data_IF_650333146814
#
_entry.id   IF_650333146814
#
_cell.length_a   1.000
_cell.length_b   1.000
_cell.length_c   1.000
_cell.angle_alpha   90.00
_cell.angle_beta   90.00
_cell.angle_gamma   90.00
#
_symmetry.space_group_name_H-M   'P 1'
#
loop_
_entity.id
_entity.type
_entity.pdbx_description
1 polymer ?
#
# COMPACT_ATOMS: atom_id res chain seq x y z
N UNK A 1 -11.80 25.93 -70.74
CA UNK A 1 -10.69 25.38 -69.45
C UNK A 1 -11.51 25.47 -67.86
N UNK A 2 -11.62 24.04 -67.88
CA UNK A 2 -11.61 23.55 -66.51
C UNK A 2 -11.55 22.41 -66.45
N UNK A 3 -10.40 22.56 -65.35
CA UNK A 3 -10.18 21.18 -64.64
C UNK A 3 -9.26 21.52 -63.27
N UNK A 4 -9.40 20.87 -62.35
CA UNK A 4 -9.40 19.71 -61.33
C UNK A 4 -8.79 19.58 -60.07
N UNK A 5 -9.23 19.33 -59.12
CA UNK A 5 -8.86 18.72 -57.82
C UNK A 5 -7.27 18.61 -57.26
N UNK A 6 -6.78 18.86 -56.02
CA UNK A 6 -6.59 17.89 -55.49
C UNK A 6 -5.23 18.80 -54.10
N UNK A 7 -5.42 18.27 -52.96
CA UNK A 7 -4.93 17.83 -51.88
C UNK A 7 -3.69 18.44 -51.94
N UNK A 8 -3.34 19.01 -51.03
CA UNK A 8 -1.88 19.02 -49.63
C UNK A 8 -2.43 19.70 -48.39
N UNK A 9 -2.46 18.47 -47.46
CA UNK A 9 -2.00 18.70 -45.85
C UNK A 9 -1.35 17.99 -45.65
N UNK A 10 -0.48 18.44 -45.08
CA UNK A 10 0.64 18.00 -43.76
C UNK A 10 1.49 19.18 -44.04
N UNK A 11 2.62 19.60 -42.86
CA UNK A 11 1.84 19.72 -41.24
C UNK A 11 2.81 20.65 -40.76
N UNK A 12 1.58 20.96 -39.62
CA UNK A 12 2.13 21.53 -39.03
C UNK A 12 2.60 21.15 -37.68
N UNK A 13 3.95 21.05 -37.62
CA UNK A 13 5.12 20.23 -36.27
C UNK A 13 4.11 20.75 -35.22
N UNK A 14 4.15 19.61 -34.48
CA UNK A 14 2.98 19.78 -33.09
C UNK A 14 4.14 20.39 -31.75
N UNK A 15 4.06 21.29 -30.95
CA UNK A 15 5.13 21.56 -30.03
C UNK A 15 5.49 20.73 -29.10
N UNK A 16 6.82 20.69 -28.93
CA UNK A 16 7.55 20.05 -28.26
C UNK A 16 7.52 19.76 -26.47
N UNK A 17 6.25 18.83 -26.08
CA UNK A 17 5.61 18.92 -25.01
C UNK A 17 6.34 18.27 -23.81
N UNK A 18 7.36 18.40 -23.93
CA UNK A 18 8.76 17.85 -22.82
C UNK A 18 9.34 19.01 -21.65
N UNK A 19 8.64 20.30 -22.28
CA UNK A 19 9.04 21.37 -21.47
C UNK A 19 8.29 22.11 -20.68
N UNK A 20 6.80 21.85 -21.10
CA UNK A 20 5.74 22.69 -20.01
C UNK A 20 5.55 22.20 -19.17
N UNK A 21 6.04 22.18 -17.99
CA UNK A 21 5.25 22.42 -16.65
C UNK A 21 4.25 21.28 -16.30
N UNK A 22 4.91 20.14 -15.23
CA UNK A 22 4.35 19.76 -14.87
C UNK A 22 2.69 19.79 -13.59
N UNK A 23 2.14 20.59 -13.83
CA UNK A 23 1.18 21.04 -13.30
C UNK A 23 0.38 21.81 -13.84
N UNK A 24 0.40 21.60 -15.01
CA UNK A 24 -0.81 22.32 -16.34
C UNK A 24 -1.91 20.91 -16.22
N UNK A 25 -3.49 21.35 -15.84
CA UNK A 25 -4.85 20.40 -16.35
C UNK A 25 -5.23 20.41 -17.93
N UNK A 26 -4.41 21.43 -18.60
CA UNK A 26 -4.33 20.92 -20.28
C UNK A 26 -3.80 19.41 -20.37
N UNK A 27 -2.65 19.71 -20.22
CA UNK A 27 -1.69 18.42 -20.38
C UNK A 27 -2.46 16.92 -20.37
N UNK A 28 -3.43 16.94 -18.89
CA UNK A 28 -3.88 15.98 -18.71
C UNK A 28 -5.66 15.86 -19.61
N UNK A 29 -6.08 16.82 -19.77
CA UNK A 29 -6.87 16.84 -20.86
C UNK A 29 -6.64 16.14 -22.09
N UNK A 30 -5.29 16.80 -23.17
CA UNK A 30 -5.23 16.27 -24.17
C UNK A 30 -4.38 14.83 -24.00
N UNK A 31 -3.94 14.13 -22.72
CA UNK A 31 -3.67 13.27 -22.53
C UNK A 31 -5.01 12.14 -22.42
N UNK A 32 -5.63 12.81 -21.96
CA UNK A 32 -7.45 11.76 -22.06
C UNK A 32 -7.92 11.71 -23.23
N UNK A 33 -8.13 12.86 -24.31
CA UNK A 33 -8.57 13.29 -25.46
C UNK A 33 -7.38 12.18 -26.15
N UNK A 34 -6.21 11.98 -26.08
CA UNK A 34 -5.30 10.80 -26.89
C UNK A 34 -5.33 9.43 -26.47
N UNK A 35 -5.38 8.95 -25.12
CA UNK A 35 -6.18 7.76 -24.69
C UNK A 35 -7.32 7.30 -25.15
N UNK A 36 -8.12 8.18 -25.16
CA UNK A 36 -9.32 7.54 -26.23
C UNK A 36 -9.44 7.34 -27.63
N UNK A 37 -8.17 7.56 -28.25
CA UNK A 37 -7.99 7.37 -29.47
C UNK A 37 -7.21 6.12 -29.89
N UNK A 38 -6.58 5.42 -28.23
CA UNK A 38 -5.77 4.22 -28.37
C UNK A 38 -4.13 4.77 -29.35
N UNK A 39 -3.58 5.80 -29.53
CA UNK A 39 -3.03 6.41 -29.91
C UNK A 39 -1.52 5.61 -29.71
N UNK A 40 -0.48 4.93 -30.64
CA UNK A 40 0.89 4.68 -30.07
C UNK A 40 1.49 5.70 -28.98
N UNK A 41 1.30 6.50 -29.31
CA UNK A 41 1.77 7.93 -28.32
C UNK A 41 1.72 7.87 -26.71
N UNK A 42 0.60 7.40 -26.25
CA UNK A 42 -0.29 7.04 -24.53
C UNK A 42 0.72 6.05 -24.76
N UNK A 43 0.92 4.79 -25.30
CA UNK A 43 1.30 3.74 -25.10
C UNK A 43 3.03 3.95 -25.23
N UNK A 44 3.68 4.33 -25.69
CA UNK A 44 4.92 5.71 -25.51
C UNK A 44 5.23 5.68 -24.56
N UNK A 45 3.67 6.42 -23.70
CA UNK A 45 4.04 7.35 -22.43
C UNK A 45 3.89 6.56 -21.80
N UNK A 46 3.28 5.63 -21.18
CA UNK A 46 3.34 4.28 -20.49
C UNK A 46 4.14 3.51 -20.05
N UNK A 47 5.04 2.96 -21.35
CA UNK A 47 6.33 2.38 -21.47
C UNK A 47 7.29 3.12 -20.33
N UNK A 48 7.55 4.44 -20.90
CA UNK A 48 8.33 5.27 -20.07
C UNK A 48 8.55 6.06 -18.93
N UNK A 49 6.97 5.44 -18.21
CA UNK A 49 6.78 5.87 -17.12
C UNK A 49 7.15 4.41 -16.30
N UNK A 50 6.80 3.18 -16.84
CA UNK A 50 6.94 2.06 -16.59
C UNK A 50 8.65 1.94 -16.17
N UNK A 51 9.44 2.20 -16.93
CA UNK A 51 10.63 2.41 -17.57
C UNK A 51 11.66 3.53 -16.00
N UNK A 52 10.45 4.71 -15.75
CA UNK A 52 11.33 5.03 -14.69
C UNK A 52 11.03 4.46 -13.17
N UNK A 53 9.95 3.80 -13.29
CA UNK A 53 9.61 2.92 -11.78
C UNK A 53 10.72 1.90 -11.59
N UNK A 54 10.95 1.08 -12.56
CA UNK A 54 12.03 0.27 -12.64
C UNK A 54 13.24 0.73 -12.55
N UNK A 55 13.93 1.16 -13.19
CA UNK A 55 14.71 1.99 -12.84
C UNK A 55 15.08 2.38 -11.71
N UNK A 56 13.88 3.30 -11.22
CA UNK A 56 14.28 3.18 -9.70
C UNK A 56 14.46 2.45 -8.40
N UNK A 57 13.87 1.26 -8.92
CA UNK A 57 13.62 -0.31 -8.42
C UNK A 57 15.32 -0.73 -8.04
N UNK A 58 15.45 -0.22 -9.38
CA UNK A 58 17.36 -1.18 -9.54
C UNK A 58 18.25 0.06 -8.98
N UNK A 59 18.01 1.41 -8.92
CA UNK A 59 19.38 2.15 -8.04
C UNK A 59 18.83 1.49 -6.65
N UNK A 60 17.71 2.02 -6.11
CA UNK A 60 17.32 1.45 -4.91
C UNK A 60 17.99 0.25 -4.52
N UNK A 61 17.56 -1.13 -4.75
CA UNK A 61 18.45 -2.12 -5.01
C UNK A 61 19.80 -2.43 -4.88
N UNK A 62 20.54 -1.43 -5.95
CA UNK A 62 21.91 -1.22 -5.69
C UNK A 62 22.68 -0.59 -4.34
N UNK A 63 21.67 0.33 -3.96
CA UNK A 63 22.00 1.17 -2.66
C UNK A 63 21.81 0.19 -1.54
N UNK A 64 20.60 -0.22 -1.06
CA UNK A 64 20.70 -1.32 -0.15
C UNK A 64 21.60 -2.55 0.18
N UNK A 65 22.16 -2.86 -1.07
CA UNK A 65 23.28 -4.09 -1.16
C UNK A 65 24.36 -3.37 -0.89
N UNK A 66 24.68 -1.68 -1.66
CA UNK A 66 25.98 -1.06 -0.94
C UNK A 66 25.70 -0.17 0.36
N UNK A 67 24.90 -0.16 0.97
CA UNK A 67 24.77 0.23 2.34
C UNK A 67 24.66 -0.78 3.25
N UNK A 68 24.97 -2.21 2.87
CA UNK A 68 25.29 -3.26 3.91
C UNK A 68 26.37 -3.38 4.66
N UNK A 69 26.82 -2.39 4.90
CA UNK A 69 28.05 -2.10 5.42
C UNK A 69 28.76 -0.96 6.55
N UNK A 70 27.49 -0.28 6.51
CA UNK A 70 27.88 1.26 7.71
C UNK A 70 26.62 1.47 8.18
N UNK A 71 26.32 1.49 9.35
CA UNK A 71 25.54 1.72 10.50
C UNK A 71 25.45 3.21 10.97
N UNK A 72 26.06 4.00 10.01
CA UNK A 72 26.34 5.35 10.55
C UNK A 72 25.34 6.75 9.83
N UNK A 73 24.12 5.80 8.73
CA UNK A 73 23.54 7.23 7.96
C UNK A 73 21.78 7.64 8.40
N UNK A 74 22.56 8.84 9.14
CA UNK A 74 21.16 9.89 9.85
C UNK A 74 20.16 9.65 8.75
N UNK A 75 19.16 9.36 9.16
CA UNK A 75 17.42 9.88 8.97
C UNK A 75 17.34 11.63 7.68
N UNK A 76 18.14 12.13 7.62
CA UNK A 76 17.81 13.30 6.85
C UNK A 76 19.20 13.08 5.92
N UNK A 77 19.96 12.32 6.10
CA UNK A 77 20.33 11.51 4.66
C UNK A 77 20.10 10.86 3.77
N UNK A 78 18.98 9.99 4.32
CA UNK A 78 17.95 8.98 3.48
C UNK A 78 17.22 9.78 3.08
N UNK A 79 16.49 10.68 4.02
CA UNK A 79 15.63 11.95 2.79
C UNK A 79 15.96 13.07 1.86
N UNK A 80 17.63 13.06 1.99
CA UNK A 80 17.97 14.07 0.73
C UNK A 80 18.65 12.82 -0.27
N UNK A 81 18.88 11.87 -0.15
CA UNK A 81 19.37 10.70 -1.43
C UNK A 81 18.09 9.93 -1.74
N UNK A 82 17.35 10.42 -1.19
CA UNK A 82 15.45 9.79 -1.79
C UNK A 82 15.21 10.81 -2.68
N UNK A 83 15.45 11.98 -2.53
CA UNK A 83 15.24 13.10 -3.59
C UNK A 83 16.19 13.35 -4.66
N UNK A 84 17.52 12.79 -4.63
CA UNK A 84 17.83 12.96 -5.47
C UNK A 84 17.94 11.98 -6.55
N UNK A 85 17.70 10.47 -5.84
CA UNK A 85 17.10 9.61 -6.76
C UNK A 85 16.44 9.89 -7.48
N UNK A 86 15.07 10.63 -6.68
CA UNK A 86 13.68 10.75 -7.99
C UNK A 86 14.17 12.18 -9.13
N UNK A 87 15.00 12.81 -8.76
CA UNK A 87 15.24 13.89 -9.95
C UNK A 87 16.28 12.73 -10.77
N UNK A 88 17.00 12.06 -10.53
CA UNK A 88 17.85 11.18 -11.23
C UNK A 88 17.33 10.27 -12.50
N UNK A 89 16.36 9.43 -11.89
CA UNK A 89 14.95 8.80 -12.09
C UNK A 89 14.73 9.35 -13.42
N UNK A 90 13.98 10.66 -12.59
CA UNK A 90 13.43 11.12 -13.94
C UNK A 90 14.38 11.83 -15.20
N UNK A 91 15.24 12.29 -14.77
CA UNK A 91 16.80 12.62 -16.17
C UNK A 91 16.94 11.54 -16.69
N UNK A 92 17.29 10.57 -16.17
CA UNK A 92 17.29 9.16 -16.91
C UNK A 92 16.76 8.84 -17.90
N UNK A 93 15.50 8.93 -17.49
CA UNK A 93 13.74 8.39 -17.72
C UNK A 93 13.84 9.30 -19.17
N UNK A 94 14.23 10.46 -18.95
CA UNK A 94 13.73 11.50 -20.08
C UNK A 94 14.70 11.87 -21.20
N UNK A 95 16.29 11.32 -20.83
CA UNK A 95 17.65 11.53 -21.26
C UNK A 95 18.05 10.03 -21.47
N UNK A 96 17.39 9.20 -23.00
CA UNK A 96 17.85 8.14 -23.70
C UNK A 96 18.15 6.54 -22.83
N UNK A 97 16.65 6.62 -22.05
CA UNK A 97 16.68 5.27 -21.03
C UNK A 97 17.62 4.46 -21.14
N UNK A 98 17.32 2.96 -20.65
CA UNK A 98 18.24 1.76 -20.90
C UNK A 98 17.51 0.96 -21.82
N UNK A 99 16.05 1.51 -22.59
CA UNK A 99 16.09 1.39 -23.94
C UNK A 99 14.67 0.25 -23.22
N UNK A 100 14.32 0.06 -22.46
CA UNK A 100 13.00 -0.90 -21.82
C UNK A 100 11.68 -0.90 -22.47
N UNK A 101 11.33 0.31 -22.68
CA UNK A 101 10.32 1.38 -22.99
C UNK A 101 9.96 0.62 -24.14
N UNK A 102 11.03 0.70 -25.38
CA UNK A 102 11.56 0.62 -26.62
C UNK A 102 11.00 -0.85 -26.71
N UNK A 103 11.73 -1.89 -25.93
CA UNK A 103 11.60 -2.87 -26.01
C UNK A 103 10.71 -3.76 -26.02
N UNK A 104 9.65 -3.39 -24.53
CA UNK A 104 8.25 -3.61 -24.73
C UNK A 104 7.15 -3.13 -25.40
N UNK A 105 7.67 -2.07 -25.87
CA UNK A 105 6.83 -1.51 -27.31
C UNK A 105 7.01 -2.21 -28.58
N UNK A 106 8.05 -2.70 -28.56
CA UNK A 106 8.22 -3.38 -29.79
C UNK A 106 7.50 -5.02 -29.51
N UNK A 107 7.99 -5.54 -28.38
CA UNK A 107 6.94 -6.66 -28.15
C UNK A 107 5.43 -6.54 -28.13
N UNK A 108 5.12 -5.32 -27.51
CA UNK A 108 3.35 -5.27 -27.56
C UNK A 108 3.57 -5.01 -28.63
N UNK A 109 3.92 -4.58 -29.78
CA UNK A 109 3.68 -4.10 -31.53
C UNK A 109 3.80 -5.55 -32.01
N UNK A 110 4.77 -6.81 -31.80
CA UNK A 110 4.94 -8.09 -32.22
C UNK A 110 3.37 -9.04 -31.68
N UNK A 111 2.93 -8.29 -30.15
CA UNK A 111 2.08 -9.92 -29.93
C UNK A 111 0.53 -9.45 -30.02
N UNK A 112 0.21 -8.14 -30.50
CA UNK A 112 -1.09 -7.69 -30.77
C UNK A 112 -1.92 -7.53 -29.62
N UNK A 113 -1.14 -7.75 -28.57
CA UNK A 113 -2.49 -7.23 -27.25
C UNK A 113 -2.57 -6.01 -27.01
N UNK A 114 -3.87 -5.98 -27.12
CA UNK A 114 -4.09 -4.04 -26.38
C UNK A 114 -4.15 -4.36 -25.47
N UNK A 115 -4.00 -3.43 -24.50
CA UNK A 115 -3.78 -3.27 -22.79
C UNK A 115 -5.12 -3.08 -22.66
N UNK A 116 -5.89 -3.34 -21.71
CA UNK A 116 -7.08 -3.28 -21.26
C UNK A 116 -7.95 -2.21 -20.76
N UNK A 117 -8.62 -1.48 -21.32
CA UNK A 117 -9.29 0.00 -20.96
C UNK A 117 -9.62 0.71 -19.33
N UNK A 118 -9.35 -1.05 -18.52
CA UNK A 118 -9.36 -0.15 -16.89
C UNK A 118 -8.23 0.10 -16.49
N UNK A 119 -6.87 0.13 -17.35
CA UNK A 119 -5.71 0.94 -16.89
C UNK A 119 -5.86 3.05 -17.43
N UNK A 120 -6.81 2.69 -17.98
CA UNK A 120 -7.27 4.65 -18.01
C UNK A 120 -8.04 5.32 -17.30
N UNK A 121 -8.42 4.38 -16.24
CA UNK A 121 -9.66 5.06 -15.15
C UNK A 121 -9.28 5.40 -13.94
N UNK A 122 -8.41 5.90 -13.44
CA UNK A 122 -7.51 7.08 -12.23
C UNK A 122 -6.45 7.59 -12.61
N UNK A 123 -6.11 8.48 -13.60
CA UNK A 123 -4.80 9.08 -13.28
C UNK A 123 -5.12 10.33 -12.23
N UNK A 124 -4.68 10.38 -10.67
CA UNK A 124 -4.25 10.61 -9.77
C UNK A 124 -3.03 10.97 -10.43
N UNK A 125 -2.70 12.98 -10.44
CA UNK A 125 -1.33 13.07 -10.82
C UNK A 125 -0.03 12.29 -9.61
N UNK A 126 0.54 11.69 -10.70
CA UNK A 126 1.97 10.93 -9.44
C UNK A 126 2.81 11.99 -10.18
N UNK A 127 2.64 13.09 -9.12
CA UNK A 127 3.55 14.19 -8.26
C UNK A 127 4.34 13.55 -7.56
N UNK A 128 5.25 13.00 -7.69
CA UNK A 128 6.50 12.68 -6.84
C UNK A 128 6.02 11.73 -5.58
N UNK A 129 4.79 11.20 -5.71
CA UNK A 129 4.54 10.24 -3.96
C UNK A 129 5.64 9.23 -4.58
N UNK A 130 6.53 8.94 -3.68
CA UNK A 130 7.34 7.43 -3.52
C UNK A 130 6.14 6.14 -3.60
N UNK A 131 6.45 5.02 -4.22
CA UNK A 131 5.23 3.98 -4.31
C UNK A 131 5.58 3.69 -2.71
N UNK A 132 4.23 4.28 -1.98
CA UNK A 132 4.62 3.60 -0.26
C UNK A 132 3.75 2.76 0.03
N UNK A 133 4.24 1.61 1.13
CA UNK A 133 3.98 0.47 1.09
C UNK A 133 1.84 0.57 1.35
N UNK A 134 1.06 2.00 1.74
CA UNK A 134 0.11 2.38 1.93
C UNK A 134 -0.69 2.41 0.32
N UNK A 135 0.27 2.73 -0.72
CA UNK A 135 -0.66 2.79 -2.21
C UNK A 135 -0.88 1.72 -2.49
N UNK A 136 0.03 0.44 -2.25
CA UNK A 136 0.30 -1.16 -2.86
C UNK A 136 -1.34 -1.79 -1.99
N UNK A 137 -1.53 -1.34 -0.78
CA UNK A 137 -2.66 -1.87 0.29
C UNK A 137 -3.74 -1.12 -0.24
N UNK A 138 -3.98 0.55 -0.54
CA UNK A 138 -4.66 0.62 -1.18
C UNK A 138 -6.24 0.75 -0.05
N UNK A 139 -6.96 1.67 0.27
CA UNK A 139 -8.01 2.23 0.24
C UNK A 139 -9.33 2.29 -0.66
N UNK A 140 -10.72 1.26 -0.02
CA UNK A 140 -11.86 1.48 -1.86
C UNK A 140 -12.25 2.66 -1.27
N UNK A 141 -13.31 2.76 -2.33
CA UNK A 141 -14.14 4.17 -2.30
C UNK A 141 -15.59 3.45 -1.55
N UNK A 142 -15.56 4.94 -0.28
CA UNK A 142 -16.59 5.00 0.58
C UNK A 142 -15.92 4.35 2.00
N UNK A 143 -14.70 3.81 2.14
CA UNK A 143 -14.01 3.57 3.60
C UNK A 143 -14.28 4.51 4.25
N UNK A 144 -14.37 4.71 5.77
CA UNK A 144 -14.37 5.85 6.79
C UNK A 144 -13.14 6.58 6.71
N UNK A 145 -13.57 7.62 6.91
CA UNK A 145 -12.43 9.05 6.81
C UNK A 145 -11.08 8.65 7.16
N UNK A 146 -11.21 8.06 8.59
CA UNK A 146 -9.87 7.59 9.22
C UNK A 146 -9.43 6.48 8.56
N UNK A 147 -9.78 5.97 7.52
CA UNK A 147 -9.43 4.83 7.12
C UNK A 147 -7.57 4.90 6.19
N UNK A 148 -7.84 6.18 5.62
CA UNK A 148 -5.91 6.71 4.66
C UNK A 148 -5.20 6.87 6.15
N UNK A 149 -5.47 7.90 6.72
CA UNK A 149 -4.09 7.86 8.12
C UNK A 149 -4.19 6.92 9.07
N UNK A 150 -4.88 5.89 8.82
CA UNK A 150 -4.60 4.60 9.61
C UNK A 150 -4.11 3.73 8.42
N UNK A 151 -4.25 3.54 7.14
CA UNK A 151 -3.79 2.99 6.60
C UNK A 151 -1.77 3.19 5.98
N UNK A 152 -1.40 4.51 6.28
CA UNK A 152 -0.35 5.40 5.79
C UNK A 152 0.08 5.25 7.18
N UNK A 153 -0.02 4.99 8.04
CA UNK A 153 0.77 4.95 9.46
C UNK A 153 0.96 3.46 9.65
N UNK A 154 0.59 2.73 9.73
CA UNK A 154 0.82 0.95 10.03
C UNK A 154 1.16 0.02 8.24
N UNK A 155 1.10 0.69 7.43
CA UNK A 155 1.29 0.11 5.72
C UNK A 155 2.40 -0.74 5.97
N UNK A 156 3.55 -0.09 5.98
CA UNK A 156 4.96 -0.54 6.51
C UNK A 156 5.08 -1.84 7.16
N UNK A 157 4.85 -2.06 8.50
CA UNK A 157 4.73 -2.55 9.78
C UNK A 157 3.97 -3.74 9.19
N UNK A 158 2.42 -3.94 8.24
CA UNK A 158 1.77 -4.77 8.10
C UNK A 158 2.59 -5.34 7.11
N UNK A 159 3.04 -4.93 5.60
CA UNK A 159 3.86 -4.99 4.94
C UNK A 159 4.64 -5.63 5.82
N UNK A 160 5.94 -5.79 6.05
CA UNK A 160 6.69 -6.40 6.94
C UNK A 160 6.32 -7.44 7.48
N UNK A 161 5.45 -7.16 8.47
CA UNK A 161 4.53 -8.68 9.14
C UNK A 161 4.29 -9.88 7.91
N UNK A 162 3.93 -9.06 6.95
CA UNK A 162 3.44 -10.41 6.15
C UNK A 162 4.43 -10.70 4.82
N UNK A 163 5.28 -10.31 4.66
CA UNK A 163 6.70 -11.27 4.28
C UNK A 163 7.11 -12.10 5.03
N UNK A 164 7.13 -12.09 6.18
CA UNK A 164 7.72 -12.88 7.19
C UNK A 164 6.84 -14.01 7.33
N UNK A 165 5.36 -13.80 7.74
CA UNK A 165 4.39 -14.61 8.06
C UNK A 165 3.57 -15.57 6.66
N UNK A 166 3.57 -14.85 6.00
CA UNK A 166 2.39 -15.20 4.65
C UNK A 166 1.04 -15.19 5.04
N UNK A 167 0.48 -14.34 6.21
CA UNK A 167 -0.54 -13.44 6.46
C UNK A 167 -0.55 -12.14 5.53
N UNK A 168 -1.64 -11.76 4.80
CA UNK A 168 -1.67 -10.73 4.06
C UNK A 168 -1.55 -9.30 5.04
N UNK A 169 -1.07 -8.21 4.47
CA UNK A 169 -1.11 -7.19 5.16
C UNK A 169 -2.92 -6.51 5.94
N UNK A 170 -3.25 -6.69 4.62
CA UNK A 170 -4.87 -6.19 4.66
C UNK A 170 -5.70 -7.13 5.25
N UNK A 171 -5.15 -8.15 5.94
CA UNK A 171 -6.40 -8.87 7.10
C UNK A 171 -5.85 -8.43 7.95
N UNK A 172 -4.35 -8.17 8.34
CA UNK A 172 -4.02 -7.79 9.50
C UNK A 172 -4.29 -6.35 9.51
N UNK A 173 -4.32 -5.48 8.76
CA UNK A 173 -5.09 -4.14 9.17
C UNK A 173 -6.39 -3.98 8.95
N UNK A 174 -7.27 -5.04 8.23
CA UNK A 174 -8.84 -4.81 8.66
C UNK A 174 -8.80 -5.72 10.35
N UNK A 175 -8.24 -6.91 10.99
CA UNK A 175 -8.72 -6.65 12.29
C UNK A 175 -7.59 -5.89 13.26
N UNK A 176 -6.56 -4.96 12.77
CA UNK A 176 -6.58 -3.70 13.74
C UNK A 176 -7.46 -2.55 13.78
N UNK A 177 -8.26 -2.55 12.42
CA UNK A 177 -8.78 -1.85 12.04
C UNK A 177 -10.38 -1.47 13.20
N UNK A 178 -10.74 -3.50 12.74
CA UNK A 178 -12.13 -3.61 13.57
C UNK A 178 -11.68 -3.53 15.57
N UNK A 179 -10.45 -3.99 15.56
CA UNK A 179 -10.42 -3.66 17.36
C UNK A 179 -9.66 -2.62 17.71
N UNK A 180 -9.01 -1.60 16.93
CA UNK A 180 -8.86 -0.57 17.47
C UNK A 180 -10.01 1.08 17.08
N UNK A 181 -10.92 0.93 16.43
CA UNK A 181 -11.73 1.68 15.62
C UNK A 181 -11.10 2.97 14.75
N UNK A 182 -10.46 2.17 13.57
CA UNK A 182 -9.51 2.52 12.57
C UNK A 182 -8.42 3.71 13.16
N UNK A 183 -7.64 3.22 14.41
CA UNK A 183 -6.97 3.61 15.23
C UNK A 183 -7.34 4.94 16.16
N UNK A 184 -8.38 4.86 16.66
CA UNK A 184 -9.47 5.54 17.38
C UNK A 184 -9.53 5.72 18.68
N UNK A 185 -9.56 4.36 19.22
CA UNK A 185 -9.10 3.68 20.44
C UNK A 185 -8.19 2.63 21.11
N UNK A 186 -7.08 3.22 20.34
CA UNK A 186 -5.54 2.75 20.88
C UNK A 186 -5.61 2.52 22.18
N UNK A 187 -4.84 1.74 22.73
CA UNK A 187 -4.73 1.74 24.03
C UNK A 187 -3.46 2.81 24.65
N UNK A 188 -3.73 4.07 25.30
CA UNK A 188 -2.55 4.38 25.49
C UNK A 188 -1.95 4.45 26.91
N UNK A 189 -0.50 4.60 27.03
CA UNK A 189 0.18 4.63 28.14
C UNK A 189 -0.12 5.79 28.95
N UNK A 190 0.27 5.65 30.50
CA UNK A 190 -0.08 6.78 31.38
C UNK A 190 0.03 8.38 31.40
N UNK A 191 1.72 8.38 30.58
CA UNK A 191 2.14 10.13 29.78
C UNK A 191 1.02 9.90 28.09
N UNK A 192 -0.18 9.01 27.81
CA UNK A 192 -0.77 9.54 26.78
C UNK A 192 -0.64 9.11 25.62
N UNK A 193 0.97 8.37 25.65
CA UNK A 193 1.32 8.10 24.16
C UNK A 193 0.94 6.74 24.23
N UNK A 194 1.60 6.33 22.49
CA UNK A 194 0.10 4.87 22.05
C UNK A 194 1.12 3.78 22.24
N UNK A 195 0.50 3.28 23.38
CA UNK A 195 1.06 1.58 23.39
C UNK A 195 1.59 0.33 21.82
N UNK A 196 1.30 1.38 21.34
CA UNK A 196 1.25 0.81 19.43
C UNK A 196 0.16 -0.38 19.43
N UNK A 197 -0.42 -0.83 20.81
CA UNK A 197 -1.22 -2.42 20.27
C UNK A 197 -2.65 -1.88 19.51
N UNK A 198 -2.58 -1.85 18.85
CA UNK A 198 -3.83 -1.59 17.91
C UNK A 198 -4.78 -3.26 17.47
N UNK A 199 -4.36 -4.10 18.11
CA UNK A 199 -4.63 -5.76 18.22
C UNK A 199 -5.39 -6.21 19.90
N UNK A 200 -5.43 -5.05 20.53
CA UNK A 200 -5.63 -5.51 21.89
C UNK A 200 -5.41 -6.37 22.86
N UNK A 201 -4.08 -6.81 22.17
CA UNK A 201 -3.32 -8.47 22.59
C UNK A 201 -3.16 -8.13 24.24
N UNK A 202 -3.98 -8.99 24.93
CA UNK A 202 -3.48 -9.22 26.55
C UNK A 202 -2.45 -9.54 26.87
N UNK A 203 -1.55 -9.01 27.68
CA UNK A 203 -0.48 -9.51 28.15
C UNK A 203 -0.54 -10.97 29.05
N UNK A 204 -0.45 -11.85 28.69
CA UNK A 204 -0.01 -13.57 28.93
C UNK A 204 0.29 -13.58 29.97
N UNK A 205 0.77 -14.82 30.87
CA UNK A 205 2.12 -15.18 31.68
C UNK A 205 3.41 -15.09 31.27
N UNK A 206 3.35 -15.97 29.53
CA UNK A 206 4.41 -15.72 28.97
C UNK A 206 4.80 -14.92 28.43
N UNK A 207 4.79 -13.51 28.56
CA UNK A 207 4.85 -12.17 28.01
C UNK A 207 6.05 -11.55 29.09
N UNK A 208 7.31 -11.19 28.56
CA UNK A 208 7.92 -10.42 29.50
C UNK A 208 8.29 -9.29 28.62
N UNK A 209 7.62 -8.33 27.88
CA UNK A 209 7.95 -7.31 27.39
C UNK A 209 6.75 -6.20 27.93
N UNK A 210 6.81 -5.04 27.30
CA UNK A 210 6.34 -3.79 28.29
C UNK A 210 4.93 -4.00 28.31
N UNK A 211 4.37 -3.72 29.40
CA UNK A 211 2.72 -3.68 29.39
C UNK A 211 2.15 -2.21 29.48
N UNK A 212 0.72 -2.04 29.60
CA UNK A 212 -0.48 -0.98 30.12
C UNK A 212 -1.57 -1.72 30.46
N UNK A 213 -1.91 -1.38 31.77
CA UNK A 213 -3.15 -1.98 32.40
C UNK A 213 -4.01 -0.61 32.11
N UNK A 214 -4.81 -1.15 31.91
CA UNK A 214 -6.21 -0.38 31.37
C UNK A 214 -7.69 -0.68 31.91
N UNK A 215 -7.99 -0.13 32.54
CA UNK A 215 -9.89 -0.16 33.02
C UNK A 215 -10.66 -0.57 31.84
N UNK A 216 -11.09 -2.23 31.75
CA UNK A 216 -11.74 -2.63 30.96
C UNK A 216 -12.98 -2.81 31.21
N UNK A 217 -14.24 -3.08 30.97
CA UNK A 217 -15.38 -3.38 31.01
C UNK A 217 -15.88 -4.86 30.78
N UNK A 218 -15.73 -6.22 32.14
CA UNK A 218 -15.77 -7.54 31.21
C UNK A 218 -17.18 -8.03 31.48
N UNK A 219 -17.74 -8.71 30.76
CA UNK A 219 -18.98 -9.04 30.84
C UNK A 219 -19.21 -10.82 31.64
N UNK A 220 -19.43 -10.88 33.35
CA UNK A 220 -19.40 -12.02 33.68
C UNK A 220 -20.79 -12.55 33.92
N UNK A 221 -21.22 -13.64 33.58
CA UNK A 221 -22.65 -13.74 34.01
C UNK A 221 -23.74 -13.01 33.01
N UNK A 222 -23.65 -12.04 31.78
CA UNK A 222 -24.46 -11.19 31.29
C UNK A 222 -24.13 -10.04 32.20
N UNK A 223 -23.23 -9.66 33.17
CA UNK A 223 -23.34 -8.49 33.79
C UNK A 223 -21.80 -7.31 33.73
N UNK A 224 -21.77 -6.88 33.16
CA UNK A 224 -21.00 -5.56 33.23
C UNK A 224 -20.15 -5.43 34.23
N UNK A 225 -18.73 -5.97 34.78
CA UNK A 225 -17.80 -5.25 35.51
C UNK A 225 -16.34 -4.66 35.31
N UNK A 226 -16.30 -3.45 35.78
CA UNK A 226 -14.59 -3.00 35.90
C UNK A 226 -13.70 -3.84 36.22
N UNK A 227 -12.57 -4.31 35.61
CA UNK A 227 -11.70 -5.07 35.80
C UNK A 227 -10.20 -4.14 35.25
N UNK A 228 -9.27 -4.02 36.04
CA UNK A 228 -7.93 -4.07 35.35
C UNK A 228 -7.52 -4.87 34.43
N UNK A 229 -7.37 -4.81 32.73
CA UNK A 229 -6.22 -5.73 32.27
C UNK A 229 -5.26 -5.36 31.99
N UNK A 230 -4.33 -6.13 31.97
CA UNK A 230 -3.01 -6.11 31.40
C UNK A 230 -3.00 -6.56 29.70
N UNK A 231 -2.49 -5.28 28.86
CA UNK A 231 -2.04 -5.49 27.26
C UNK A 231 -0.81 -5.36 27.13
N UNK A 232 0.00 -6.15 25.99
CA UNK A 232 1.32 -6.01 25.51
C UNK A 232 1.46 -4.51 25.57
N UNK A 233 2.30 -3.99 25.24
CA UNK A 233 2.67 -2.26 24.62
C UNK A 233 4.33 -2.85 24.30
N UNK A 234 4.18 -2.11 23.07
CA UNK A 234 5.21 -2.27 22.05
C UNK A 234 6.00 -0.81 21.89
N UNK A 235 7.01 -0.66 21.07
CA UNK A 235 8.15 0.80 20.94
C UNK A 235 7.39 0.83 19.67
N UNK A 236 7.03 0.10 18.59
CA UNK A 236 6.84 0.46 17.16
C UNK A 236 4.89 -0.20 16.57
N UNK A 237 4.64 -0.07 15.70
CA UNK A 237 3.41 -0.65 15.02
C UNK A 237 4.31 -1.82 14.55
N UNK A 238 5.81 -2.19 14.09
CA UNK A 238 6.35 -2.81 13.02
C UNK A 238 6.56 -4.43 14.63
N UNK A 239 7.02 -4.05 15.55
CA UNK A 239 6.89 -4.62 16.70
C UNK A 239 5.28 -5.18 16.97
N UNK A 240 4.28 -4.71 16.91
CA UNK A 240 3.19 -5.24 17.30
C UNK A 240 2.51 -6.25 16.18
N UNK A 241 2.53 -5.69 14.89
CA UNK A 241 2.58 -6.43 13.83
C UNK A 241 3.37 -7.50 13.82
N UNK A 242 4.49 -7.75 13.99
CA UNK A 242 5.11 -8.91 14.19
C UNK A 242 4.91 -9.77 14.74
N UNK A 243 4.69 -9.30 16.25
CA UNK A 243 4.05 -10.12 17.26
C UNK A 243 2.45 -10.94 17.36
N UNK A 244 1.62 -9.73 16.42
CA UNK A 244 0.44 -10.75 16.02
C UNK A 244 0.61 -11.13 15.15
N UNK A 245 1.59 -11.58 14.07
CA UNK A 245 1.86 -12.35 12.86
C UNK A 245 2.08 -13.67 13.73
N UNK A 246 3.13 -13.83 14.59
CA UNK A 246 3.82 -14.54 15.10
C UNK A 246 2.67 -15.40 15.81
N UNK A 247 1.41 -15.06 16.55
CA UNK A 247 0.60 -15.19 17.55
C UNK A 247 0.15 -16.42 16.39
N UNK A 248 -0.61 -15.36 15.19
CA UNK A 248 -1.45 -16.18 14.55
C UNK A 248 -0.41 -17.57 13.70
N UNK A 249 0.84 -17.41 13.82
CA UNK A 249 1.60 -18.35 12.38
C UNK A 249 1.67 -18.93 13.46
N UNK A 250 2.22 -19.18 14.44
CA UNK A 250 2.78 -20.17 15.41
C UNK A 250 2.06 -21.09 16.28
N UNK A 251 0.50 -20.52 16.54
CA UNK A 251 -0.47 -21.18 17.45
C UNK A 251 -1.35 -22.41 16.56
N UNK A 252 -0.74 -23.86 16.81
CA UNK A 252 -1.44 -24.58 15.33
C UNK A 252 -3.49 -24.87 15.70
N UNK A 253 -3.94 -23.93 16.63
CA UNK A 253 -5.20 -22.90 17.10
C UNK A 253 -5.48 -22.34 15.64
N UNK A 254 -4.44 -21.72 15.07
CA UNK A 254 -4.99 -20.90 14.02
C UNK A 254 -4.58 -21.34 12.53
N UNK A 255 -3.81 -22.78 12.62
CA UNK A 255 -3.53 -22.96 10.98
C UNK A 255 -4.43 -23.31 9.94
N UNK A 256 -5.43 -23.52 10.04
CA UNK A 256 -6.50 -23.11 9.18
C UNK A 256 -6.62 -21.74 8.87
N UNK A 257 -6.34 -20.65 9.45
CA UNK A 257 -6.77 -19.50 9.15
C UNK A 257 -5.20 -19.12 8.17
N UNK A 258 -4.56 -19.43 9.08
CA UNK A 258 -2.85 -19.41 7.94
C UNK A 258 -3.16 -20.37 6.40
N UNK A 259 -3.90 -21.20 6.68
CA UNK A 259 -4.30 -22.17 5.47
C UNK A 259 -4.80 -21.36 4.56
N UNK A 260 -5.53 -20.87 5.34
CA UNK A 260 -6.84 -19.85 4.00
C UNK A 260 -6.65 -18.02 3.83
N UNK A 261 -5.03 -18.02 3.68
CA UNK A 261 -4.64 -16.77 4.04
C UNK A 261 -5.04 -15.56 2.73
N UNK A 262 -5.41 -16.53 1.50
CA UNK A 262 -5.77 -16.43 0.56
C UNK A 262 -7.14 -15.72 0.26
N UNK A 263 -8.33 -16.17 0.86
CA UNK A 263 -9.75 -16.16 0.57
C UNK A 263 -10.27 -15.31 2.01
N UNK A 264 -10.38 -14.08 2.12
CA UNK A 264 -11.21 -13.35 2.90
C UNK A 264 -12.39 -13.87 3.57
N UNK A 265 -13.16 -14.71 3.44
CA UNK A 265 -14.18 -15.09 3.80
C UNK A 265 -14.13 -16.24 4.92
N UNK A 266 -13.15 -17.41 3.99
CA UNK A 266 -12.56 -18.07 4.52
C UNK A 266 -11.70 -18.13 6.07
N UNK A 267 -10.85 -16.90 5.75
CA UNK A 267 -9.69 -16.41 6.63
C UNK A 267 -10.62 -15.13 7.98
N UNK A 268 -11.71 -14.76 7.69
CA UNK A 268 -12.23 -14.43 8.95
C UNK A 268 -13.68 -15.57 9.66
N UNK A 269 -13.85 -16.56 8.85
CA UNK A 269 -14.72 -18.21 9.37
C UNK A 269 -13.92 -18.93 10.21
N UNK A 270 -12.24 -19.01 9.86
CA UNK A 270 -11.50 -19.56 10.58
C UNK A 270 -11.19 -19.22 11.44
N UNK A 271 -10.91 -17.70 11.58
CA UNK A 271 -10.54 -17.08 13.32
C UNK A 271 -11.47 -16.95 14.27
N UNK A 272 -13.08 -16.66 13.71
CA UNK A 272 -14.27 -17.00 14.87
C UNK A 272 -13.99 -18.82 14.97
N UNK A 273 -13.94 -19.39 14.09
CA UNK A 273 -14.18 -20.54 14.91
C UNK A 273 -12.94 -21.43 15.46
N UNK A 274 -11.85 -21.06 15.27
CA UNK A 274 -10.37 -20.79 16.14
C UNK A 274 -10.78 -20.19 17.39
N UNK A 275 -12.12 -19.70 17.25
CA UNK A 275 -12.35 -18.86 18.83
C UNK A 275 -11.80 -17.20 19.20
N UNK A 276 -10.91 -16.88 18.36
CA UNK A 276 -10.13 -15.45 18.17
C UNK A 276 -10.76 -14.50 19.05
N UNK A 277 -12.21 -14.26 18.88
CA UNK A 277 -13.49 -13.45 19.55
C UNK A 277 -14.72 -14.57 19.87
N UNK A 278 -14.85 -14.12 20.80
CA UNK A 278 -16.90 -14.34 21.53
C UNK A 278 -17.95 -14.19 20.48
N UNK A 279 -17.52 -12.96 20.22
CA UNK A 279 -18.73 -12.05 19.04
C UNK A 279 -19.05 -13.29 18.22
N UNK A 280 -20.34 -13.41 17.99
CA UNK A 280 -20.80 -14.37 17.47
C UNK A 280 -20.87 -13.98 15.74
N UNK A 281 -20.56 -12.76 15.31
CA UNK A 281 -20.81 -11.81 14.52
C UNK A 281 -19.45 -11.62 13.86
N UNK A 282 -18.15 -12.08 15.06
CA UNK A 282 -17.06 -11.32 14.56
C UNK A 282 -16.49 -11.94 13.03
N UNK A 283 -16.66 -12.66 12.17
CA UNK A 283 -16.38 -12.55 10.56
C UNK A 283 -17.05 -12.03 9.87
N UNK A 284 -18.42 -12.05 10.29
CA UNK A 284 -19.11 -10.61 9.08
C UNK A 284 -18.70 -9.74 9.85
N UNK A 285 -18.24 -8.86 10.84
CA UNK A 285 -17.74 -7.25 11.04
C UNK A 285 -16.39 -7.56 10.13
N UNK A 286 -15.84 -8.41 10.72
CA UNK A 286 -14.21 -8.66 9.46
C UNK A 286 -14.41 -8.35 8.54
N UNK A 287 -15.33 -8.97 8.03
CA UNK A 287 -15.24 -8.94 6.38
C UNK A 287 -15.96 -8.08 6.11
N UNK A 288 -16.92 -6.75 6.92
CA UNK A 288 -17.27 -5.71 6.48
C UNK A 288 -15.68 -4.74 5.98
N UNK A 289 -15.10 -4.79 6.99
CA UNK A 289 -13.90 -3.77 7.12
C UNK A 289 -13.24 -4.37 6.21
N UNK A 290 -12.72 -5.70 5.60
CA UNK A 290 -12.26 -6.52 4.23
C UNK A 290 -12.34 -5.88 3.43
N UNK A 291 -13.68 -5.28 2.72
CA UNK A 291 -13.67 -4.60 1.89
C UNK A 291 -13.48 -3.50 1.73
N UNK A 292 -13.12 -2.20 2.77
CA UNK A 292 -12.52 -1.45 2.69
C UNK A 292 -10.56 -1.19 2.08
N UNK A 293 -10.41 -2.42 1.63
CA UNK A 293 -9.06 -2.22 1.41
C UNK A 293 -9.14 -2.56 -0.14
N UNK A 294 -8.54 -2.21 -1.06
CA UNK A 294 -8.00 -2.27 -2.04
C UNK A 294 -7.48 -4.02 -2.66
#
# INVERSE_FOLDING_TARGET
>A
MADGSRLSGAGKSLPDLTQRATYDMQGLTALRAAAHQQSPQATQQAAKQFEAVFTQMMMKSMRDATMSGGLLGSDQEKMFNGMLDDQLAQQLASHKGIGLADMMLKQLAQTGTTLPPAALGRQQPLQGRAYNAADAIGVAEGAPAAAGDFVERMATAAQNASASSGIPARFMLSQAALESGWGKHEIRRRDGSTSFNVFGIKAGKHWTGPTVEVATTEYVNGQPHKVMAKFRAYRSYDEAFADYANLISSNPRYASVVASANDAASFATNLQRAGYATDPQYASKLMKIMKHFA
#
